data_IF_064756405820
#
_entry.id   IF_064756405820
#
_cell.length_a   1.000
_cell.length_b   1.000
_cell.length_c   1.000
_cell.angle_alpha   90.00
_cell.angle_beta   90.00
_cell.angle_gamma   90.00
#
_symmetry.space_group_name_H-M   'P 1'
#
loop_
_entity.id
_entity.type
_entity.pdbx_description
1 polymer ?
#
# COMPACT_ATOMS: atom_id res chain seq x y z
N UNK A 1 24.26 -17.64 21.18
CA UNK A 1 23.62 -15.98 21.21
C UNK A 1 24.20 -14.94 21.85
N UNK A 2 25.21 -15.29 22.69
CA UNK A 2 25.62 -14.05 23.60
C UNK A 2 27.32 -13.96 22.85
N UNK A 3 27.99 -15.04 22.02
CA UNK A 3 29.36 -15.25 21.72
C UNK A 3 28.92 -14.16 20.33
N UNK A 4 27.75 -14.12 19.56
CA UNK A 4 27.54 -13.66 18.08
C UNK A 4 27.51 -11.71 18.50
N UNK A 5 26.79 -11.22 19.45
CA UNK A 5 26.93 -10.01 19.94
C UNK A 5 28.20 -9.56 20.45
N UNK A 6 28.80 -10.28 20.77
CA UNK A 6 30.59 -10.27 21.69
C UNK A 6 31.78 -10.41 20.33
N UNK A 7 31.07 -10.42 19.47
CA UNK A 7 31.46 -10.32 18.05
C UNK A 7 31.54 -9.46 17.05
N UNK A 8 30.73 -8.12 18.16
CA UNK A 8 30.23 -6.94 16.58
C UNK A 8 29.34 -7.74 15.66
N UNK A 9 28.77 -9.46 15.33
CA UNK A 9 28.19 -9.68 14.11
C UNK A 9 26.78 -9.58 14.30
N UNK A 10 26.02 -9.24 15.57
CA UNK A 10 24.92 -8.34 15.86
C UNK A 10 24.05 -7.39 15.48
N UNK A 11 25.51 -6.67 15.35
CA UNK A 11 24.88 -5.26 14.96
C UNK A 11 24.30 -4.80 13.23
N UNK A 12 23.25 -5.52 12.91
CA UNK A 12 22.31 -5.26 11.39
C UNK A 12 22.19 -3.46 11.84
N UNK A 13 22.73 -3.13 10.85
CA UNK A 13 22.11 -1.55 11.26
C UNK A 13 20.53 -1.42 10.78
N UNK A 14 20.16 -0.83 11.89
CA UNK A 14 18.54 -0.81 11.88
C UNK A 14 18.57 -0.36 10.22
N UNK A 15 17.63 -0.18 9.80
CA UNK A 15 16.96 -0.01 8.46
C UNK A 15 16.02 1.53 8.59
N UNK A 16 16.66 2.63 7.85
CA UNK A 16 16.26 3.88 8.09
C UNK A 16 14.51 3.95 7.87
N UNK A 17 13.93 5.36 8.11
CA UNK A 17 12.86 5.46 8.03
C UNK A 17 12.75 5.87 6.87
N UNK A 18 11.84 5.97 5.73
CA UNK A 18 11.11 7.09 5.14
C UNK A 18 11.06 8.59 5.47
N UNK A 19 11.66 9.44 5.15
CA UNK A 19 11.70 11.07 5.67
C UNK A 19 9.98 11.44 4.89
N UNK A 20 9.31 12.56 5.47
CA UNK A 20 8.65 13.49 4.82
C UNK A 20 9.09 13.99 3.49
N UNK A 21 10.22 14.08 3.03
CA UNK A 21 10.81 14.43 1.41
C UNK A 21 10.83 13.38 0.64
N UNK A 22 11.20 12.17 1.63
CA UNK A 22 10.85 10.88 0.49
C UNK A 22 9.62 10.67 0.00
N UNK A 23 8.51 10.73 1.13
CA UNK A 23 7.04 9.95 1.05
C UNK A 23 6.55 11.44 -0.40
N UNK A 24 6.93 12.34 -0.25
CA UNK A 24 6.31 13.47 -0.95
C UNK A 24 7.12 13.35 -1.92
N UNK A 25 8.56 12.94 -2.66
CA UNK A 25 8.86 12.91 -3.80
C UNK A 25 8.57 11.52 -4.40
N UNK A 26 8.23 10.41 -3.94
CA UNK A 26 7.59 9.09 -3.88
C UNK A 26 6.27 9.61 -4.34
N UNK A 27 5.73 10.21 -3.98
CA UNK A 27 3.99 10.69 -4.33
C UNK A 27 3.93 11.93 -5.65
N UNK A 28 5.28 13.00 -5.52
CA UNK A 28 5.11 13.39 -6.58
C UNK A 28 5.95 13.14 -8.22
N UNK A 29 6.31 11.99 -7.85
CA UNK A 29 7.07 11.33 -9.07
C UNK A 29 5.87 10.72 -10.01
N UNK A 30 6.46 10.42 -11.42
CA UNK A 30 5.28 9.72 -12.91
C UNK A 30 5.25 8.34 -12.14
N UNK A 31 6.03 7.77 -11.71
CA UNK A 31 5.61 6.02 -11.06
C UNK A 31 4.70 6.13 -10.06
N UNK A 32 4.26 7.41 -9.52
CA UNK A 32 2.72 7.41 -8.77
C UNK A 32 1.54 8.39 -9.22
N UNK A 33 1.93 8.60 -10.35
CA UNK A 33 0.89 9.47 -10.89
C UNK A 33 -0.27 8.78 -11.03
N UNK A 34 -1.58 9.76 -11.13
CA UNK A 34 -2.71 9.06 -11.03
C UNK A 34 -3.74 8.85 -12.86
N UNK A 35 -2.88 9.33 -13.49
CA UNK A 35 -2.72 9.59 -14.72
C UNK A 35 -2.96 8.18 -15.53
N UNK A 36 -2.81 7.05 -14.78
CA UNK A 36 -2.75 5.46 -15.73
C UNK A 36 -3.17 4.57 -15.10
N UNK A 37 -3.03 3.33 -14.98
CA UNK A 37 -4.00 2.25 -14.12
C UNK A 37 -2.84 1.82 -13.36
N UNK A 38 -1.67 1.64 -14.29
CA UNK A 38 -0.14 0.86 -13.53
C UNK A 38 0.46 1.73 -12.51
N UNK A 39 0.12 3.35 -12.47
CA UNK A 39 1.06 4.21 -12.22
C UNK A 39 0.42 4.59 -10.50
N UNK A 40 -1.00 4.72 -10.87
CA UNK A 40 -2.25 4.98 -9.57
C UNK A 40 -2.55 3.78 -8.91
N UNK A 41 -1.95 2.61 -9.04
CA UNK A 41 -2.20 1.17 -8.43
C UNK A 41 -0.71 1.32 -7.85
N UNK A 42 0.50 1.79 -7.95
CA UNK A 42 1.89 1.93 -7.18
C UNK A 42 1.24 2.76 -6.51
N UNK A 43 0.51 3.95 -6.53
CA UNK A 43 0.40 5.16 -5.76
C UNK A 43 -0.56 4.63 -4.43
N UNK A 44 -1.58 3.82 -4.57
CA UNK A 44 -2.39 3.66 -3.53
C UNK A 44 -1.77 2.40 -2.61
N UNK A 45 -0.56 1.46 -3.77
CA UNK A 45 0.26 0.49 -2.56
C UNK A 45 1.08 1.41 -1.97
N UNK A 46 1.51 2.37 -2.21
CA UNK A 46 2.14 3.00 -1.35
C UNK A 46 1.65 3.60 -0.39
N UNK A 47 0.23 4.04 -0.67
CA UNK A 47 -0.41 4.37 0.42
C UNK A 47 -0.68 3.56 1.52
N UNK A 48 -1.39 2.38 0.92
CA UNK A 48 -1.09 0.84 2.00
C UNK A 48 0.16 0.85 2.80
N UNK A 49 1.28 1.36 1.72
CA UNK A 49 2.61 1.30 2.77
C UNK A 49 2.89 1.64 4.13
N UNK A 50 2.58 3.13 3.98
CA UNK A 50 2.63 4.02 5.29
C UNK A 50 1.85 4.70 6.07
N UNK A 51 0.59 4.42 5.99
CA UNK A 51 -0.94 4.46 6.24
C UNK A 51 -1.52 3.65 7.13
N UNK A 52 -1.02 2.66 6.61
CA UNK A 52 -1.35 0.65 7.12
C UNK A 52 -0.85 0.09 7.59
N UNK A 53 0.63 0.57 7.55
CA UNK A 53 1.82 -0.39 7.71
C UNK A 53 1.96 -1.75 7.16
N UNK A 54 1.12 -1.65 6.15
CA UNK A 54 1.12 -3.15 5.33
C UNK A 54 2.65 -3.46 5.00
N UNK A 55 2.94 -4.68 5.73
CA UNK A 55 4.58 -5.37 4.86
C UNK A 55 4.41 -6.85 3.92
N UNK A 56 5.19 -6.50 3.24
CA UNK A 56 5.59 -7.76 2.49
C UNK A 56 3.99 -8.74 1.76
N UNK A 57 4.05 -10.00 2.32
CA UNK A 57 2.58 -10.59 1.97
C UNK A 57 0.75 -10.08 2.31
N UNK A 58 0.95 -9.20 3.06
CA UNK A 58 0.45 -8.38 4.00
C UNK A 58 -0.81 -7.73 2.62
N UNK A 59 -0.06 -6.99 1.73
CA UNK A 59 -0.26 -6.48 0.24
C UNK A 59 -1.16 -7.33 -0.09
N UNK A 60 -0.96 -8.34 -0.10
CA UNK A 60 -1.27 -9.58 -1.42
C UNK A 60 -2.87 -10.17 -1.10
N UNK A 61 -3.31 -10.35 0.65
CA UNK A 61 -4.07 -10.59 1.40
C UNK A 61 -4.86 -9.66 1.51
N UNK A 62 -4.74 -8.39 1.09
CA UNK A 62 -5.94 -6.78 1.60
C UNK A 62 -6.87 -7.52 0.55
N UNK A 63 -8.81 -6.95 0.92
CA UNK A 63 -9.46 -7.01 0.26
C UNK A 63 -10.34 -5.80 0.08
N UNK A 64 -11.21 -5.47 -1.17
CA UNK A 64 -11.53 -4.46 -1.32
C UNK A 64 -12.63 -4.05 0.09
N UNK A 65 -13.41 -5.40 0.34
CA UNK A 65 -14.23 -4.94 1.39
C UNK A 65 -14.38 -4.24 2.97
N UNK A 66 -12.75 -4.42 3.27
CA UNK A 66 -11.83 -3.96 4.09
C UNK A 66 -12.25 -2.17 4.13
N UNK A 67 -12.35 -1.87 3.07
CA UNK A 67 -12.36 -0.57 2.98
C UNK A 67 -13.70 0.40 2.81
N UNK A 68 -14.11 1.08 3.57
CA UNK A 68 -15.36 1.48 4.17
C UNK A 68 -15.59 3.30 3.72
N UNK A 69 -15.71 3.80 2.68
CA UNK A 69 -15.82 5.19 2.60
C UNK A 69 -17.00 5.82 3.91
N UNK A 70 -16.37 7.16 4.41
CA UNK A 70 -17.26 7.84 5.36
C UNK A 70 -18.07 8.60 4.72
N UNK A 71 -19.10 9.15 5.12
CA UNK A 71 -19.94 10.56 5.04
C UNK A 71 -19.09 11.74 4.53
N UNK A 72 -18.00 12.14 5.79
CA UNK A 72 -17.13 13.19 5.58
C UNK A 72 -16.17 12.98 4.67
N UNK A 73 -16.16 12.14 3.63
CA UNK A 73 -14.75 11.68 3.10
C UNK A 73 -13.69 11.07 3.33
N UNK A 74 -13.82 10.40 4.48
CA UNK A 74 -12.07 10.06 4.97
C UNK A 74 -13.08 8.33 4.39
N UNK A 75 -11.54 7.61 4.68
CA UNK A 75 -11.66 5.64 4.76
C UNK A 75 -11.64 5.56 5.79
N UNK A 76 -12.41 3.92 6.26
CA UNK A 76 -12.02 3.33 7.28
C UNK A 76 -11.43 2.15 6.74
N UNK A 77 -10.14 1.91 7.72
CA UNK A 77 -9.81 0.09 6.74
C UNK A 77 -10.05 -0.66 8.21
N UNK A 78 -10.49 -1.65 7.59
CA UNK A 78 -10.58 -2.94 9.18
C UNK A 78 -9.42 -4.09 8.83
N UNK A 79 -8.82 -4.18 9.90
CA UNK A 79 -7.77 -5.26 9.62
C UNK A 79 -8.28 -6.21 10.44
N UNK A 80 -8.16 -7.14 9.88
CA UNK A 80 -8.79 -8.27 10.52
C UNK A 80 -7.65 -9.24 11.47
N UNK A 81 -6.29 -9.33 10.45
CA UNK A 81 -5.24 -10.15 11.49
C UNK A 81 -3.86 -8.98 11.48
N UNK A 82 -2.88 -8.90 12.69
CA UNK A 82 -2.02 -9.02 13.03
C UNK A 82 -1.30 -10.25 13.37
N UNK A 83 0.17 -10.17 12.28
CA UNK A 83 0.74 -11.63 12.97
C UNK A 83 1.40 -11.55 14.58
N UNK A 84 0.91 -9.91 15.32
CA UNK A 84 1.32 -9.96 16.48
C UNK A 84 -0.12 -10.66 17.56
N UNK A 85 -1.08 -10.50 17.11
CA UNK A 85 -2.32 -10.73 17.85
C UNK A 85 -2.09 -12.31 18.33
N UNK A 86 -1.14 -12.48 19.42
CA UNK A 86 -0.99 -13.90 20.47
C UNK A 86 -2.23 -13.68 21.36
N UNK A 87 -3.56 -13.47 20.55
CA UNK A 87 -4.38 -14.01 21.74
C UNK A 87 -4.65 -15.31 21.40
N UNK A 88 -5.15 -15.83 21.77
CA UNK A 88 -5.28 -17.80 21.51
C UNK A 88 -6.75 -17.91 21.28
N UNK A 89 -6.51 -18.53 20.49
CA UNK A 89 -8.20 -19.72 20.12
C UNK A 89 -9.74 -18.89 19.59
N UNK A 90 -9.50 -17.37 20.19
CA UNK A 90 -11.11 -16.88 20.52
C UNK A 90 -10.86 -15.72 19.30
N UNK A 91 -11.81 -15.77 18.37
CA UNK A 91 -11.28 -14.82 16.66
C UNK A 91 -11.25 -13.45 17.44
N UNK A 92 -10.19 -12.18 17.58
CA UNK A 92 -10.00 -11.07 17.71
C UNK A 92 -11.04 -10.34 16.54
N UNK A 93 -11.04 -9.28 17.33
CA UNK A 93 -12.05 -7.67 16.47
C UNK A 93 -11.20 -7.44 15.46
N UNK A 94 -11.89 -7.01 14.44
CA UNK A 94 -11.00 -5.97 13.52
C UNK A 94 -10.83 -4.81 14.06
N UNK A 95 -9.20 -4.72 14.14
CA UNK A 95 -8.77 -3.08 14.09
C UNK A 95 -9.12 -2.10 13.02
N UNK A 96 -9.61 -1.02 13.44
CA UNK A 96 -10.59 -0.17 12.71
C UNK A 96 -9.33 1.24 12.43
N UNK A 97 -8.80 1.22 11.04
CA UNK A 97 -7.34 2.27 11.13
C UNK A 97 -8.45 3.65 10.48
N UNK A 98 -8.88 4.58 10.74
CA UNK A 98 -9.24 5.82 10.00
C UNK A 98 -8.33 6.26 9.47
N UNK A 99 -8.76 6.68 7.78
CA UNK A 99 -7.62 7.47 7.08
C UNK A 99 -8.38 8.78 6.97
N UNK A 100 -7.94 10.27 7.81
CA UNK A 100 -8.72 11.09 7.64
C UNK A 100 -8.92 12.06 6.40
N UNK A 101 -10.08 12.66 5.87
CA UNK A 101 -10.57 13.03 4.53
C UNK A 101 -9.50 14.08 4.60
N UNK A 102 -9.30 14.20 2.77
CA UNK A 102 -8.71 14.94 2.52
C UNK A 102 -8.88 16.30 2.88
N UNK A 103 -8.29 17.46 3.01
CA UNK A 103 -8.72 18.44 2.98
C UNK A 103 -9.35 19.23 1.49
N UNK A 104 -9.70 20.07 1.88
CA UNK A 104 -11.03 20.67 0.25
C UNK A 104 -9.99 20.77 -0.97
N UNK A 105 -10.35 20.51 -1.98
CA UNK A 105 -9.48 20.64 -3.05
C UNK A 105 -7.74 20.50 -3.14
N UNK A 106 -7.85 19.44 -2.29
CA UNK A 106 -6.46 18.83 -2.06
C UNK A 106 -6.62 17.53 -2.92
N UNK A 107 -5.72 16.86 -3.05
CA UNK A 107 -5.32 15.31 -4.32
C UNK A 107 -4.32 14.59 -3.21
N UNK A 108 -5.20 13.71 -1.81
CA UNK A 108 -4.51 13.33 -0.79
C UNK A 108 -4.87 12.08 -1.06
N UNK A 109 -4.32 10.58 0.11
CA UNK A 109 -5.00 9.46 -0.05
C UNK A 109 -6.77 9.06 -0.60
N UNK A 110 -7.23 9.74 0.48
CA UNK A 110 -8.77 9.52 -0.08
C UNK A 110 -8.89 9.57 -1.15
N UNK A 111 -8.86 10.44 -1.36
CA UNK A 111 -8.56 10.83 -3.31
C UNK A 111 -8.24 9.75 -4.13
N UNK A 112 -7.13 9.11 -4.15
CA UNK A 112 -6.67 8.41 -4.64
C UNK A 112 -7.01 7.30 -4.53
N UNK A 113 -7.34 6.33 -2.91
CA UNK A 113 -8.57 5.14 -3.05
C UNK A 113 -9.85 5.35 -3.76
N UNK A 114 -10.37 6.46 -4.11
CA UNK A 114 -11.80 6.78 -4.24
C UNK A 114 -11.55 6.24 -5.83
N UNK A 115 -10.81 7.02 -6.51
CA UNK A 115 -10.31 6.75 -7.58
C UNK A 115 -10.17 5.63 -8.39
N UNK A 116 -9.02 5.19 -7.28
CA UNK A 116 -8.74 3.06 -7.70
C UNK A 116 -10.07 2.88 -7.58
N UNK A 117 -11.28 3.07 -6.47
CA UNK A 117 -12.47 2.42 -6.01
C UNK A 117 -13.09 2.67 -7.71
N UNK A 118 -13.32 3.64 -7.76
CA UNK A 118 -13.98 3.91 -8.99
C UNK A 118 -13.72 3.35 -10.35
N UNK A 119 -12.43 3.12 -10.50
CA UNK A 119 -12.05 2.93 -11.74
C UNK A 119 -12.05 1.14 -11.57
N UNK A 120 -12.27 0.10 -10.29
CA UNK A 120 -12.40 -0.81 -10.64
C UNK A 120 -13.81 -1.42 -11.30
N UNK A 121 -13.83 -2.58 -12.11
CA UNK A 121 -14.94 -3.31 -12.65
C UNK A 121 -15.80 -3.44 -11.75
N UNK A 122 -17.06 -3.45 -11.93
CA UNK A 122 -17.86 -4.18 -10.69
C UNK A 122 -17.89 -5.57 -10.27
N UNK A 123 -17.44 -6.40 -11.10
CA UNK A 123 -17.75 -7.87 -11.27
C UNK A 123 -16.29 -8.34 -11.16
N UNK A 124 -15.31 -7.53 -10.51
CA UNK A 124 -13.75 -8.10 -10.10
C UNK A 124 -13.49 -9.04 -9.05
N UNK A 125 -12.58 -9.72 -8.89
CA UNK A 125 -12.23 -10.19 -7.87
C UNK A 125 -12.14 -9.56 -6.34
N UNK A 126 -12.49 -9.92 -5.30
CA UNK A 126 -12.65 -9.19 -3.89
C UNK A 126 -10.81 -8.52 -3.39
N UNK A 127 -10.25 -9.16 -4.25
CA UNK A 127 -9.00 -8.87 -3.94
C UNK A 127 -8.76 -6.95 -4.02
N UNK A 128 -7.54 -6.50 -3.19
CA UNK A 128 -7.68 -5.07 -3.18
C UNK A 128 -6.73 -4.76 -4.68
N UNK A 129 -5.41 -5.75 -5.19
CA UNK A 129 -4.88 -5.18 -6.60
C UNK A 129 -5.57 -5.69 -7.52
N UNK A 130 -5.49 -5.25 -8.55
CA UNK A 130 -6.28 -5.93 -9.72
C UNK A 130 -5.15 -5.31 -11.10
N UNK A 131 -4.99 -6.44 -11.76
CA UNK A 131 -3.91 -6.32 -12.91
C UNK A 131 -4.64 -5.00 -13.71
N UNK A 132 -3.43 -4.20 -14.26
CA UNK A 132 -3.61 -3.18 -15.00
C UNK A 132 -3.77 -3.77 -16.26
N UNK A 133 -4.71 -2.75 -17.21
CA UNK A 133 -5.19 -3.42 -18.60
C UNK A 133 -4.16 -2.91 -19.62
N UNK A 134 -3.64 -3.22 -20.32
CA UNK A 134 -2.48 -2.60 -21.06
C UNK A 134 -3.29 -1.85 -21.99
N UNK A 135 -4.76 -1.96 -23.02
CA UNK A 135 -5.62 -1.72 -23.56
C UNK A 135 -6.62 -0.67 -23.08
N UNK A 136 -6.60 0.17 -21.85
CA UNK A 136 -7.19 1.11 -21.24
C UNK A 136 -7.66 2.15 -21.75
N UNK A 137 -6.47 2.77 -22.70
CA UNK A 137 -6.95 3.94 -23.71
C UNK A 137 -8.05 3.28 -24.74
N UNK A 138 -7.43 2.51 -24.96
CA UNK A 138 -8.44 2.00 -26.13
C UNK A 138 -9.88 1.76 -25.36
N UNK A 139 -10.19 1.05 -24.56
CA UNK A 139 -11.35 0.34 -24.15
C UNK A 139 -11.75 1.63 -22.89
N UNK A 140 -11.17 2.23 -22.28
CA UNK A 140 -11.90 3.19 -21.14
C UNK A 140 -11.55 2.51 -19.74
N UNK A 141 -11.50 0.77 -19.86
CA UNK A 141 -11.46 0.03 -18.73
C UNK A 141 -9.93 -0.33 -17.82
N UNK A 142 -9.82 0.29 -17.29
CA UNK A 142 -8.37 0.70 -16.59
C UNK A 142 -7.89 -0.55 -15.80
N UNK A 143 -8.77 -1.37 -15.45
CA UNK A 143 -8.13 -2.88 -14.16
C UNK A 143 -9.06 -4.14 -15.01
N UNK A 144 -8.53 -4.93 -15.09
CA UNK A 144 -9.24 -6.41 -15.34
C UNK A 144 -9.19 -6.48 -13.90
N UNK A 145 -10.55 -7.83 -14.01
CA UNK A 145 -11.20 -8.44 -12.86
C UNK A 145 -10.27 -9.39 -12.09
N UNK A 146 -9.19 -9.88 -12.93
CA UNK A 146 -8.36 -10.70 -11.99
C UNK A 146 -7.33 -10.14 -11.07
N UNK A 147 -7.10 -10.29 -9.96
CA UNK A 147 -5.64 -9.81 -9.17
C UNK A 147 -4.64 -10.02 -9.48
N UNK A 148 -3.85 -9.15 -9.55
CA UNK A 148 -2.57 -9.30 -10.02
C UNK A 148 -1.59 -10.38 -9.40
N UNK A 149 -0.90 -10.74 -10.09
CA UNK A 149 0.07 -11.76 -9.34
C UNK A 149 1.19 -11.41 -8.35
N UNK A 150 1.32 -12.05 -7.73
CA UNK A 150 2.09 -12.13 -6.28
C UNK A 150 3.81 -11.36 -6.46
N UNK A 151 4.14 -12.11 -7.55
CA UNK A 151 5.72 -11.72 -7.90
C UNK A 151 5.62 -10.25 -8.70
N UNK A 152 4.54 -9.61 -9.11
CA UNK A 152 4.08 -8.29 -9.59
C UNK A 152 4.06 -7.86 -8.50
N UNK A 153 2.98 -7.76 -8.02
CA UNK A 153 3.29 -7.22 -6.69
C UNK A 153 4.42 -6.83 -5.36
N UNK A 154 4.56 -7.76 -5.71
CA UNK A 154 6.23 -7.88 -4.57
C UNK A 154 7.29 -7.08 -5.23
N UNK A 155 7.23 -6.70 -6.30
CA UNK A 155 8.46 -5.94 -7.52
C UNK A 155 7.73 -4.28 -7.20
N UNK A 156 7.04 -3.70 -6.71
CA UNK A 156 6.20 -2.58 -6.49
C UNK A 156 7.28 -1.39 -5.53
N UNK A 157 7.85 -1.81 -4.36
CA UNK A 157 8.07 -0.84 -3.62
C UNK A 157 9.88 -0.77 -4.54
N UNK A 158 10.32 -1.94 -4.81
CA UNK A 158 11.68 -1.89 -5.76
C UNK A 158 11.45 -1.29 -6.86
N UNK A 159 10.24 -0.77 -7.89
CA UNK A 159 10.39 -0.33 -9.25
C UNK A 159 9.82 1.18 -8.23
N UNK A 160 9.46 1.58 -7.43
CA UNK A 160 9.34 2.83 -7.00
C UNK A 160 10.68 3.33 -6.79
N UNK A 161 11.73 2.10 -5.73
CA UNK A 161 12.89 2.70 -5.08
C UNK A 161 13.38 3.42 -6.74
N UNK A 162 13.64 2.25 -7.58
CA UNK A 162 14.26 2.71 -9.18
C UNK A 162 14.09 4.04 -9.46
N UNK A 163 12.69 4.45 -9.72
CA UNK A 163 12.01 5.31 -10.88
C UNK A 163 12.02 6.34 -9.89
N UNK A 164 12.65 6.41 -8.38
CA UNK A 164 12.70 7.83 -7.66
C UNK A 164 14.15 8.13 -7.45
N UNK A 165 15.14 7.02 -7.47
CA UNK A 165 16.26 7.11 -7.24
C UNK A 165 16.92 7.16 -5.69
N UNK A 166 15.27 6.92 -4.81
CA UNK A 166 15.48 6.49 -3.45
C UNK A 166 15.99 5.07 -2.88
N UNK A 167 17.11 5.00 -2.46
CA UNK A 167 17.53 3.45 -1.90
C UNK A 167 16.78 3.10 -1.07
N UNK A 168 15.63 1.90 -1.25
CA UNK A 168 14.92 1.33 -0.46
C UNK A 168 15.55 -0.02 0.06
N UNK A 169 16.85 -0.22 0.00
CA UNK A 169 17.80 -1.03 0.57
C UNK A 169 17.80 -0.42 2.27
N UNK A 170 16.87 -1.63 2.91
CA UNK A 170 17.28 -1.19 4.37
C UNK A 170 16.26 -0.23 5.13
N UNK A 171 14.97 0.33 4.00
CA UNK A 171 14.21 1.09 4.41
C UNK A 171 12.95 0.45 4.36
N UNK A 172 12.76 0.63 6.57
CA UNK A 172 11.53 -0.20 6.89
C UNK A 172 10.91 1.22 7.03
N UNK A 173 8.72 0.24 7.12
CA UNK A 173 7.86 1.36 7.45
C UNK A 173 7.86 1.11 9.37
N UNK A 174 8.91 2.04 9.46
CA UNK A 174 8.96 3.26 11.57
C UNK A 174 7.36 3.27 11.67
N UNK A 175 6.12 2.67 12.14
CA UNK A 175 5.19 3.14 12.63
C UNK A 175 5.19 3.08 13.62
N UNK A 176 5.72 3.40 14.74
CA UNK A 176 5.61 3.08 16.46
C UNK A 176 6.51 2.10 16.92
#
# INVERSE_FOLDING_TARGET
MKELQDKGLGEIKGSAALTQQHIADILSSPATSISSPDTLIKRVFFHNAILLACRGGEHYQLKIDQFSIREDGGINFQRYRSKNNQRGVMGGVAQKIPIPADPPNSGGPCYDYKLYFEKRPVDAESDFYLQANPRWQETGIWYRKQHIGRNNLSGFMKALAQETGIDVNGLTNHSG
#
